data_IF_805977233135
#
_entry.id   IF_805977233135
#
_cell.length_a   1.000
_cell.length_b   1.000
_cell.length_c   1.000
_cell.angle_alpha   90.00
_cell.angle_beta   90.00
_cell.angle_gamma   90.00
#
_symmetry.space_group_name_H-M   'P 1'
#
loop_
_entity.id
_entity.type
_entity.pdbx_description
1 polymer ?
#
# COMPACT_ATOMS: atom_id res chain seq x y z
N UNK A 1 32.59 40.21 14.48
CA UNK A 1 32.86 39.58 13.43
C UNK A 1 32.80 38.42 13.49
N UNK A 2 31.55 37.79 14.22
CA UNK A 2 31.54 36.16 14.64
C UNK A 2 30.50 35.65 15.07
N UNK A 3 29.36 36.38 14.13
CA UNK A 3 27.73 35.86 14.18
C UNK A 3 27.59 35.13 13.29
N UNK A 4 28.24 35.18 11.81
CA UNK A 4 28.04 35.12 10.68
C UNK A 4 28.50 33.61 9.94
N UNK A 5 29.11 32.62 11.08
CA UNK A 5 29.32 31.29 10.64
C UNK A 5 28.05 30.02 11.38
N UNK A 6 27.61 30.64 12.22
CA UNK A 6 26.57 29.59 12.87
C UNK A 6 25.98 29.27 11.84
N UNK A 7 24.92 30.55 11.68
CA UNK A 7 23.90 29.97 10.43
C UNK A 7 23.98 29.54 9.00
N UNK A 8 25.17 29.58 8.66
CA UNK A 8 25.50 29.21 7.35
C UNK A 8 25.90 27.72 7.56
N UNK A 9 26.09 27.12 9.27
CA UNK A 9 26.49 25.54 9.53
C UNK A 9 25.30 25.14 9.73
N UNK A 10 24.20 25.66 10.58
CA UNK A 10 22.86 25.16 10.93
C UNK A 10 22.47 25.18 9.49
N UNK A 11 22.26 25.82 8.49
CA UNK A 11 21.32 26.02 7.34
C UNK A 11 22.05 24.73 6.28
N UNK A 12 23.66 24.66 6.15
CA UNK A 12 24.02 23.29 5.37
C UNK A 12 23.86 22.22 6.19
N UNK A 13 23.68 21.71 7.74
CA UNK A 13 22.96 20.65 8.23
C UNK A 13 22.03 20.73 7.91
N UNK A 14 21.22 21.42 7.66
CA UNK A 14 19.69 21.15 7.62
C UNK A 14 19.32 20.86 6.65
N UNK A 15 20.02 21.16 5.39
CA UNK A 15 20.37 21.01 3.64
C UNK A 15 20.65 19.71 3.18
N UNK A 16 21.54 19.42 4.11
CA UNK A 16 22.33 17.70 4.75
C UNK A 16 21.14 16.44 4.92
N UNK A 17 20.82 16.90 6.22
CA UNK A 17 20.08 16.17 7.02
C UNK A 17 18.86 15.85 5.95
N UNK A 18 18.27 17.06 4.91
CA UNK A 18 16.95 16.84 4.44
C UNK A 18 17.43 15.60 3.29
N UNK A 19 18.18 16.19 2.73
CA UNK A 19 18.83 15.18 1.21
C UNK A 19 19.03 13.73 1.68
N UNK A 20 19.72 13.34 2.83
CA UNK A 20 19.89 12.16 3.53
C UNK A 20 18.68 11.20 4.28
N UNK A 21 17.89 12.27 4.70
CA UNK A 21 16.30 11.78 4.85
C UNK A 21 15.61 11.07 3.58
N UNK A 22 15.74 11.47 2.63
CA UNK A 22 15.12 11.46 1.06
C UNK A 22 15.66 10.52 0.70
N UNK A 23 17.10 9.89 0.96
CA UNK A 23 17.80 8.63 0.63
C UNK A 23 17.22 7.54 0.25
N UNK A 24 16.21 7.53 0.84
CA UNK A 24 15.71 5.61 1.01
C UNK A 24 14.08 6.23 0.22
N UNK A 25 13.72 7.37 0.64
CA UNK A 25 12.15 6.78 0.11
C UNK A 25 11.61 6.50 -1.36
N UNK A 26 12.79 6.80 -2.44
CA UNK A 26 12.48 5.90 -3.30
C UNK A 26 12.19 4.54 -3.57
N UNK A 27 12.92 3.68 -2.57
CA UNK A 27 13.18 2.14 -2.39
C UNK A 27 11.88 1.80 -1.41
N UNK A 28 11.36 2.62 -0.09
CA UNK A 28 10.25 2.28 0.58
C UNK A 28 9.41 2.71 -0.26
N UNK A 29 8.99 4.00 -1.04
CA UNK A 29 7.84 3.89 -2.03
C UNK A 29 7.64 2.61 -2.60
N UNK A 30 8.64 1.92 -3.49
CA UNK A 30 8.88 0.31 -4.57
C UNK A 30 8.09 -0.61 -3.88
N UNK A 31 9.03 -1.06 -2.85
CA UNK A 31 8.30 -1.76 -1.62
C UNK A 31 6.65 -1.75 -1.32
N UNK A 32 6.25 -0.49 -0.96
CA UNK A 32 5.28 -0.13 -0.48
C UNK A 32 4.02 -0.52 -1.32
N UNK A 33 4.58 0.15 -2.79
CA UNK A 33 3.64 -0.22 -3.90
C UNK A 33 3.65 -1.84 -4.48
N UNK A 34 4.61 -2.35 -4.49
CA UNK A 34 4.82 -3.78 -4.54
C UNK A 34 4.03 -4.59 -3.71
N UNK A 35 4.14 -4.34 -2.17
CA UNK A 35 3.24 -5.15 -1.32
C UNK A 35 1.85 -4.82 -1.34
N UNK A 36 1.43 -3.90 -1.97
CA UNK A 36 0.27 -3.40 -2.05
C UNK A 36 -0.58 -3.76 -3.60
N UNK A 37 0.20 -4.10 -4.23
CA UNK A 37 -0.23 -5.21 -5.47
C UNK A 37 -0.19 -6.39 -5.11
N UNK A 38 0.97 -6.74 -4.77
CA UNK A 38 0.86 -8.16 -4.49
C UNK A 38 -0.19 -8.65 -3.22
N UNK A 39 -0.86 -7.75 -2.08
CA UNK A 39 -1.66 -7.81 -1.40
C UNK A 39 -3.24 -8.00 -1.95
N UNK A 40 -3.36 -7.32 -3.13
CA UNK A 40 -4.38 -7.08 -3.75
C UNK A 40 -4.87 -8.79 -4.66
N UNK A 41 -3.56 -9.09 -5.62
CA UNK A 41 -3.52 -10.66 -6.19
C UNK A 41 -3.52 -11.41 -5.44
N UNK A 42 -2.92 -11.64 -4.22
CA UNK A 42 -3.22 -12.92 -3.06
C UNK A 42 -4.49 -12.75 -2.58
N UNK A 43 -4.87 -11.80 -1.91
CA UNK A 43 -7.01 -11.24 -1.70
C UNK A 43 -7.72 -12.18 -2.79
N UNK A 44 -7.27 -12.09 -4.39
CA UNK A 44 -7.92 -12.81 -5.45
C UNK A 44 -7.78 -13.79 -5.56
N UNK A 45 -6.88 -14.34 -5.38
CA UNK A 45 -6.23 -16.09 -5.88
C UNK A 45 -6.80 -16.80 -4.56
N UNK A 46 -6.86 -16.41 -3.53
CA UNK A 46 -7.22 -17.51 -2.28
C UNK A 46 -7.79 -17.09 -0.97
N UNK A 47 -8.49 -17.89 -0.44
CA UNK A 47 -9.07 -17.67 0.63
C UNK A 47 -8.57 -18.88 1.39
N UNK A 48 -8.11 -18.74 2.61
CA UNK A 48 -7.11 -19.30 3.51
C UNK A 48 -8.06 -19.60 4.76
N UNK A 49 -8.21 -21.08 5.00
CA UNK A 49 -8.96 -21.37 6.29
C UNK A 49 -8.42 -22.31 7.21
N UNK A 50 -8.06 -21.32 7.90
CA UNK A 50 -7.36 -21.96 9.32
C UNK A 50 -7.87 -23.21 9.95
N UNK A 51 -9.07 -23.77 9.91
CA UNK A 51 -8.78 -25.18 9.65
C UNK A 51 -10.22 -25.25 11.70
N UNK A 52 -10.23 -24.26 11.93
CA UNK A 52 -11.29 -24.12 13.21
C UNK A 52 -11.77 -23.23 13.16
N UNK A 53 -13.08 -23.42 14.23
CA UNK A 53 -14.22 -22.79 14.21
C UNK A 53 -14.24 -22.31 15.93
N UNK A 54 -14.65 -20.65 16.51
CA UNK A 54 -14.76 -19.77 16.89
C UNK A 54 -16.25 -19.69 16.97
N UNK A 55 -17.42 -20.07 17.76
CA UNK A 55 -18.53 -20.00 18.08
C UNK A 55 -19.38 -20.40 16.89
N UNK A 56 -19.26 -21.12 16.16
CA UNK A 56 -19.78 -21.47 14.79
C UNK A 56 -19.54 -20.88 13.41
N UNK A 57 -18.47 -20.07 13.45
CA UNK A 57 -17.98 -18.93 12.67
C UNK A 57 -16.42 -19.64 12.01
N UNK A 58 -16.62 -20.32 11.19
CA UNK A 58 -15.21 -20.44 10.24
C UNK A 58 -14.47 -19.53 9.98
N UNK A 59 -12.69 -19.59 10.33
CA UNK A 59 -12.04 -18.52 10.62
C UNK A 59 -11.15 -18.67 9.36
N UNK A 60 -12.15 -18.12 8.09
CA UNK A 60 -11.42 -17.60 7.04
C UNK A 60 -11.28 -16.32 6.74
N UNK A 61 -9.72 -15.84 6.10
CA UNK A 61 -9.32 -14.76 5.68
C UNK A 61 -8.98 -14.97 4.39
N UNK A 62 -8.56 -13.78 3.33
CA UNK A 62 -7.98 -13.85 2.49
C UNK A 62 -6.32 -13.69 2.82
N UNK A 63 -6.28 -14.11 1.36
CA UNK A 63 -4.43 -14.43 1.48
C UNK A 63 -3.61 -13.24 1.64
N UNK A 64 -4.27 -12.22 1.12
CA UNK A 64 -3.77 -10.43 0.94
C UNK A 64 -3.95 -10.09 2.21
N UNK A 65 -4.93 -10.45 3.60
CA UNK A 65 -4.57 -9.86 5.02
C UNK A 65 -3.14 -9.99 5.60
N UNK A 66 -2.82 -11.42 5.53
CA UNK A 66 -1.38 -11.71 5.47
C UNK A 66 -0.16 -10.07 5.61
N UNK A 67 -0.75 -9.41 4.31
CA UNK A 67 0.33 -8.08 4.14
C UNK A 67 0.13 -6.97 4.31
N UNK A 68 -1.22 -6.83 4.82
CA UNK A 68 -1.62 -5.45 5.34
C UNK A 68 -1.22 -5.19 6.54
N UNK A 69 -0.58 -6.07 7.57
CA UNK A 69 0.22 -5.55 8.50
C UNK A 69 1.81 -4.41 8.38
N UNK A 70 2.33 -5.18 7.26
CA UNK A 70 3.88 -4.72 6.40
C UNK A 70 2.98 -3.40 5.38
N UNK A 71 1.86 -3.06 5.39
CA UNK A 71 1.70 -2.05 4.46
C UNK A 71 0.94 -1.28 5.57
N UNK A 72 0.69 -1.36 6.46
CA UNK A 72 0.52 0.16 7.61
C UNK A 72 2.22 0.13 8.08
N UNK A 73 2.94 -0.68 8.58
CA UNK A 73 4.06 -0.44 9.03
C UNK A 73 4.95 0.71 8.01
N UNK A 74 5.23 0.49 6.83
CA UNK A 74 5.76 1.42 5.74
C UNK A 74 4.92 2.53 5.89
N UNK A 75 3.31 2.39 5.66
CA UNK A 75 2.28 4.01 5.82
C UNK A 75 2.54 4.61 7.32
N UNK A 76 3.41 3.86 8.46
CA UNK A 76 3.35 4.57 9.76
C UNK A 76 4.77 5.30 9.82
N UNK A 77 5.68 4.27 9.08
CA UNK A 77 7.15 5.41 8.61
C UNK A 77 7.47 6.16 7.75
N UNK A 78 6.40 6.04 6.78
CA UNK A 78 6.64 7.16 5.89
C UNK A 78 5.65 8.30 6.23
N UNK A 79 5.18 8.39 7.00
CA UNK A 79 4.18 9.28 7.77
C UNK A 79 4.85 10.14 9.31
N UNK A 80 6.13 9.39 9.86
CA UNK A 80 6.40 9.76 10.79
C UNK A 80 7.90 9.96 10.39
N UNK A 81 9.33 9.58 9.78
CA UNK A 81 10.18 9.89 9.52
C UNK A 81 10.29 10.82 8.09
N UNK A 82 9.12 10.85 7.28
CA UNK A 82 9.14 11.74 5.86
C UNK A 82 8.10 12.83 6.57
N UNK A 83 7.28 12.36 6.81
CA UNK A 83 6.41 13.67 7.17
C UNK A 83 4.94 13.53 6.37
N UNK A 84 3.82 13.44 6.65
CA UNK A 84 2.39 14.09 6.26
C UNK A 84 2.20 14.20 4.68
N UNK A 85 3.31 15.06 4.05
CA UNK A 85 3.21 15.38 2.73
C UNK A 85 4.16 14.58 1.79
N UNK A 86 4.86 13.73 2.05
CA UNK A 86 5.27 12.83 1.56
C UNK A 86 4.95 11.16 1.46
N UNK A 87 4.14 10.97 2.59
CA UNK A 87 3.24 10.19 2.88
C UNK A 87 2.24 10.21 1.85
N UNK A 88 1.52 11.24 2.04
CA UNK A 88 0.21 11.58 0.87
C UNK A 88 0.31 11.15 -0.39
N UNK A 89 1.67 11.47 -1.10
CA UNK A 89 2.58 11.26 -2.44
C UNK A 89 2.64 9.74 -2.47
N UNK A 90 2.89 9.19 -1.94
CA UNK A 90 3.26 7.36 -1.71
C UNK A 90 1.95 6.56 -1.25
N UNK A 91 1.03 7.29 -0.96
CA UNK A 91 -0.36 6.93 -1.20
C UNK A 91 -0.96 6.96 -2.07
N UNK A 92 -1.16 7.83 -3.24
CA UNK A 92 -1.52 8.50 -4.51
C UNK A 92 -0.93 7.90 -5.19
N UNK A 93 0.44 7.35 -5.30
CA UNK A 93 0.98 6.72 -6.27
C UNK A 93 0.64 5.11 -6.35
N UNK A 94 0.67 4.79 -4.66
CA UNK A 94 0.04 3.49 -4.19
C UNK A 94 -1.49 2.86 -5.12
N UNK A 95 -2.29 3.89 -4.95
CA UNK A 95 -3.14 4.43 -5.32
C UNK A 95 -3.59 4.25 -6.76
N UNK A 96 -2.86 5.18 -7.76
CA UNK A 96 -2.42 5.18 -9.52
C UNK A 96 -2.24 4.12 -9.69
N UNK A 97 -0.58 3.04 -9.34
CA UNK A 97 -0.52 2.26 -9.32
C UNK A 97 -1.30 0.35 -9.30
N UNK A 98 -2.01 0.75 -8.28
CA UNK A 98 -3.39 -0.11 -8.07
C UNK A 98 -4.23 -0.27 -9.25
N UNK A 99 -4.75 1.28 -9.64
CA UNK A 99 -5.90 1.30 -10.34
C UNK A 99 -5.32 1.15 -11.92
N UNK A 100 -3.80 1.70 -12.31
CA UNK A 100 -3.81 0.49 -13.54
C UNK A 100 -3.42 -1.00 -13.17
N UNK A 101 -2.68 -1.49 -12.42
CA UNK A 101 -2.70 -2.48 -12.16
C UNK A 101 -4.13 -3.08 -12.68
N UNK A 102 -5.04 -3.04 -11.76
CA UNK A 102 -6.64 -3.56 -11.98
C UNK A 102 -7.26 -3.23 -13.69
N UNK A 103 -6.85 -2.35 -14.57
CA UNK A 103 -6.91 -1.57 -15.72
C UNK A 103 -6.34 -2.74 -16.70
N UNK A 104 -4.96 -3.21 -16.21
CA UNK A 104 -4.17 -4.72 -17.21
C UNK A 104 -4.73 -5.72 -16.98
N UNK A 105 -5.49 -6.04 -15.58
CA UNK A 105 -6.09 -7.36 -15.58
C UNK A 105 -7.17 -7.33 -16.64
N UNK A 106 -8.21 -6.14 -16.21
CA UNK A 106 -9.28 -6.00 -17.37
C UNK A 106 -9.15 -6.04 -18.51
N UNK A 107 -8.06 -5.63 -19.11
CA UNK A 107 -7.79 -5.79 -20.27
C UNK A 107 -7.21 -6.90 -20.66
N UNK A 108 -6.59 -7.78 -19.90
CA UNK A 108 -6.21 -8.88 -19.92
C UNK A 108 -7.14 -10.16 -20.39
N UNK A 109 -8.62 -9.74 -19.42
CA UNK A 109 -9.59 -10.59 -19.19
C UNK A 109 -10.59 -10.38 -20.73
N UNK A 110 -10.34 -9.10 -21.43
CA UNK A 110 -11.11 -8.90 -22.82
C UNK A 110 -10.31 -9.65 -23.77
N UNK A 111 -8.88 -9.90 -23.93
CA UNK A 111 -8.72 -10.49 -25.08
C UNK A 111 -9.09 -11.78 -25.19
N UNK A 112 -9.17 -12.27 -26.11
CA UNK A 112 -8.87 -13.85 -26.50
C UNK A 112 -7.74 -14.38 -26.11
N UNK A 113 -8.57 -15.96 -25.31
CA UNK A 113 -7.55 -16.94 -25.43
C UNK A 113 -6.93 -17.90 -26.03
N UNK A 114 -5.59 -18.05 -26.03
CA UNK A 114 -5.43 -19.02 -27.60
C UNK A 114 -6.29 -20.30 -27.14
N UNK A 115 -6.19 -21.46 -28.10
CA UNK A 115 -6.62 -22.53 -27.90
C UNK A 115 -6.11 -23.46 -27.14
N UNK A 116 -4.65 -23.73 -27.21
CA UNK A 116 -4.14 -24.76 -26.07
C UNK A 116 -4.13 -24.16 -24.81
N UNK A 117 -4.20 -22.67 -24.74
CA UNK A 117 -4.35 -22.22 -23.07
C UNK A 117 -6.11 -22.22 -22.38
N UNK A 118 -7.14 -22.33 -23.53
CA UNK A 118 -7.95 -22.66 -22.99
C UNK A 118 -8.18 -24.13 -22.34
N UNK A 119 -8.04 -24.99 -23.29
CA UNK A 119 -7.78 -26.37 -22.88
C UNK A 119 -7.42 -26.88 -21.64
N UNK A 120 -5.83 -26.01 -21.20
CA UNK A 120 -5.38 -26.59 -19.77
C UNK A 120 -5.78 -25.73 -18.69
N UNK A 121 -5.88 -24.42 -18.87
CA UNK A 121 -6.68 -23.11 -18.02
C UNK A 121 -7.39 -23.27 -17.94
N UNK A 122 -7.97 -22.46 -19.21
CA UNK A 122 -9.08 -21.66 -19.45
C UNK A 122 -9.42 -20.18 -18.77
N UNK A 123 -10.30 -19.51 -19.27
CA UNK A 123 -10.87 -18.42 -19.01
C UNK A 123 -11.62 -18.57 -17.33
N UNK A 124 -12.33 -19.64 -17.15
CA UNK A 124 -12.71 -19.75 -15.70
C UNK A 124 -11.67 -19.82 -14.82
N UNK A 125 -10.53 -20.74 -15.01
CA UNK A 125 -9.00 -20.05 -13.95
C UNK A 125 -8.99 -19.12 -13.75
N UNK A 126 -8.81 -18.24 -15.14
CA UNK A 126 -8.24 -16.56 -14.81
C UNK A 126 -9.05 -15.60 -13.87
N UNK A 127 -10.86 -16.41 -14.12
CA UNK A 127 -11.10 -15.45 -13.65
C UNK A 127 -11.50 -16.40 -11.67
N UNK A 128 -11.22 -17.39 -11.36
CA UNK A 128 -11.31 -17.28 -10.22
C UNK A 128 -10.45 -17.19 -9.74
N UNK A 129 -9.06 -16.61 -10.14
CA UNK A 129 -7.61 -15.91 -9.64
C UNK A 129 -7.66 -14.85 -9.39
N UNK A 130 -8.05 -14.26 -10.49
CA UNK A 130 -7.98 -12.95 -10.85
C UNK A 130 -9.11 -12.12 -11.05
N UNK A 131 -10.65 -12.59 -11.14
CA UNK A 131 -11.85 -11.70 -10.99
C UNK A 131 -11.86 -10.88 -9.85
N UNK A 132 -11.39 -11.28 -8.75
CA UNK A 132 -11.56 -10.13 -7.18
C UNK A 132 -10.94 -8.75 -7.89
N UNK A 133 -9.65 -8.61 -8.69
CA UNK A 133 -8.85 -7.27 -8.97
C UNK A 133 -9.70 -7.08 -10.45
N UNK A 134 -10.19 -8.13 -11.28
CA UNK A 134 -10.82 -7.62 -12.66
C UNK A 134 -12.48 -7.16 -12.79
N UNK A 135 -13.09 -7.27 -11.71
CA UNK A 135 -14.03 -7.00 -11.45
C UNK A 135 -14.43 -5.37 -10.85
N UNK A 136 -14.99 -4.67 -11.63
CA UNK A 136 -15.27 -3.00 -11.58
C UNK A 136 -16.02 -2.60 -10.01
N UNK A 137 -16.47 -3.66 -9.44
CA UNK A 137 -17.34 -3.32 -8.24
C UNK A 137 -16.72 -3.73 -6.98
N UNK A 138 -15.99 -4.95 -6.73
CA UNK A 138 -14.89 -5.77 -5.79
C UNK A 138 -13.34 -4.09 -5.79
N UNK A 139 -13.36 -4.00 -6.85
CA UNK A 139 -11.59 -2.80 -7.00
C UNK A 139 -12.36 -1.41 -6.83
N UNK A 140 -13.86 -0.96 -7.24
CA UNK A 140 -13.84 0.60 -6.45
C UNK A 140 -13.99 0.11 -4.97
N UNK A 141 -14.24 -0.95 -4.57
CA UNK A 141 -14.32 -0.84 -2.95
C UNK A 141 -12.88 -1.15 -2.28
N UNK A 142 -12.16 -1.92 -3.41
CA UNK A 142 -10.65 -1.97 -2.70
C UNK A 142 -10.00 -0.67 -2.85
N UNK A 143 -10.53 0.24 -3.64
CA UNK A 143 -9.70 1.09 -3.88
C UNK A 143 -10.34 2.46 -2.62
N UNK A 144 -11.88 2.01 -2.51
CA UNK A 144 -12.26 3.29 -1.60
C UNK A 144 -11.57 2.96 -0.44
N UNK A 145 -11.06 1.46 0.32
CA UNK A 145 -10.82 1.18 1.35
C UNK A 145 -9.52 1.74 2.00
N UNK A 146 -8.63 1.44 0.81
CA UNK A 146 -7.26 1.97 0.63
C UNK A 146 -7.02 3.30 0.90
N UNK A 147 -7.58 4.16 -0.12
CA UNK A 147 -8.22 5.50 0.12
C UNK A 147 -7.98 6.03 0.98
N UNK A 148 -9.49 5.95 1.61
CA UNK A 148 -10.08 5.95 3.23
C UNK A 148 -8.94 5.71 4.10
N UNK A 149 -8.71 4.57 3.87
CA UNK A 149 -7.33 3.24 5.17
C UNK A 149 -6.06 4.65 5.42
N UNK A 150 -5.90 4.60 4.33
CA UNK A 150 -4.08 4.97 4.21
C UNK A 150 -4.14 6.48 4.75
N UNK A 151 -5.12 7.52 4.33
CA UNK A 151 -5.54 8.23 4.54
C UNK A 151 -5.95 9.10 6.14
N UNK A 152 -6.83 8.45 6.37
CA UNK A 152 -7.27 8.18 7.84
C UNK A 152 -6.08 8.12 8.71
N UNK A 153 -5.29 7.12 8.74
CA UNK A 153 -4.09 6.56 9.11
C UNK A 153 -3.02 7.70 9.08
N UNK A 154 -2.76 8.20 8.02
CA UNK A 154 -1.95 9.38 7.87
C UNK A 154 -2.16 10.24 8.24
N UNK A 155 -3.72 10.74 8.79
CA UNK A 155 -3.92 12.09 9.36
C UNK A 155 -4.02 12.18 10.81
N UNK A 156 -4.21 10.73 11.43
CA UNK A 156 -4.24 10.45 12.78
C UNK A 156 -3.05 10.64 13.38
N UNK A 157 -2.05 9.72 12.58
CA UNK A 157 -0.83 9.84 13.04
C UNK A 157 0.21 11.38 13.32
N UNK A 158 -0.67 12.49 12.04
CA UNK A 158 0.66 13.19 11.95
C UNK A 158 -1.05 14.16 12.92
N UNK A 159 -1.56 14.10 13.19
CA UNK A 159 -2.47 14.84 14.39
C UNK A 159 -2.22 14.44 16.11
N UNK A 160 -1.95 13.18 15.89
CA UNK A 160 -1.68 12.77 17.51
C UNK A 160 -0.18 13.04 17.52
N UNK A 161 0.73 13.00 16.34
CA UNK A 161 2.03 13.57 16.80
C UNK A 161 2.16 14.99 17.22
N UNK A 162 1.25 15.60 16.80
CA UNK A 162 1.40 17.36 17.03
C UNK A 162 0.44 17.71 17.90
N UNK A 163 -0.32 16.56 18.79
CA UNK A 163 -1.06 17.00 20.30
C UNK A 163 0.03 16.36 20.95
N UNK A 164 -0.22 15.52 21.01
CA UNK A 164 1.34 14.79 21.99
C UNK A 164 2.55 15.27 22.14
N UNK A 165 2.95 15.99 20.93
CA UNK A 165 4.74 16.74 20.92
C UNK A 165 5.55 15.72 20.94
N UNK A 166 5.27 14.64 19.91
CA UNK A 166 5.72 13.39 20.06
C UNK A 166 6.12 12.27 21.30
N UNK A 167 5.82 12.96 22.28
CA UNK A 167 5.69 11.78 23.72
C UNK A 167 5.06 10.42 23.98
N UNK A 168 4.13 10.48 22.85
CA UNK A 168 3.32 9.23 23.01
C UNK A 168 2.99 8.34 22.54
N UNK A 169 4.17 8.47 21.12
CA UNK A 169 4.04 7.26 20.19
C UNK A 169 4.63 6.24 19.89
N UNK A 170 5.26 6.07 21.26
CA UNK A 170 5.96 4.52 21.53
C UNK A 170 5.54 3.93 23.04
#
# INVERSE_FOLDING_TARGET
MLLCKCDFCIFTGIIYRMKNSYRYLDVIMAVFVTVLVISNVASSAKIVDWGFEIAGVRMAFDAGTLLFPLSYIFGDILTEVYGYRESRKVIWTGFVCLGFSALVFWLVKVMPGEQTWQEYAGQDAYNAILGGISNGGILLASLAGYWAGSFTNSITLAKMKVWTEGRWLW
#
